data_IF_226110977401
#
_entry.id   IF_226110977401
#
_cell.length_a   1.000
_cell.length_b   1.000
_cell.length_c   1.000
_cell.angle_alpha   90.00
_cell.angle_beta   90.00
_cell.angle_gamma   90.00
#
_symmetry.space_group_name_H-M   'P 1'
#
loop_
_entity.id
_entity.type
_entity.pdbx_description
1 polymer ?
#
# COMPACT_ATOMS: atom_id res chain seq x y z
N UNK A 1 -85.62 16.65 -54.75
CA UNK A 1 -84.91 15.32 -55.53
C UNK A 1 -83.65 14.54 -54.82
N UNK A 2 -83.98 13.93 -54.00
CA UNK A 2 -84.39 12.39 -53.80
C UNK A 2 -82.78 11.81 -53.76
N UNK A 3 -82.99 11.60 -51.78
CA UNK A 3 -83.30 10.37 -51.64
C UNK A 3 -81.96 9.38 -51.91
N UNK A 4 -81.39 8.37 -51.15
CA UNK A 4 -81.84 7.38 -50.22
C UNK A 4 -81.15 5.98 -50.74
N UNK A 5 -80.78 5.26 -49.66
CA UNK A 5 -80.50 3.74 -49.59
C UNK A 5 -79.03 3.36 -50.15
N UNK A 6 -78.44 2.54 -49.14
CA UNK A 6 -78.51 1.25 -48.79
C UNK A 6 -77.71 0.05 -49.81
N UNK A 7 -77.49 -0.89 -48.85
CA UNK A 7 -76.70 -1.99 -49.54
C UNK A 7 -77.46 -2.96 -50.14
N UNK A 8 -77.05 -4.22 -51.05
CA UNK A 8 -77.00 -5.36 -49.78
C UNK A 8 -75.71 -6.35 -50.15
N UNK A 9 -75.72 -7.43 -48.99
CA UNK A 9 -74.89 -8.29 -48.65
C UNK A 9 -75.52 -9.39 -49.68
N UNK A 10 -74.81 -10.63 -50.15
CA UNK A 10 -75.47 -11.96 -50.29
C UNK A 10 -74.61 -12.27 -49.49
N UNK A 11 -74.47 -13.69 -48.89
CA UNK A 11 -75.62 -14.57 -48.55
C UNK A 11 -74.67 -15.60 -48.62
N UNK A 12 -74.52 -16.32 -47.03
CA UNK A 12 -73.83 -17.54 -46.59
C UNK A 12 -74.56 -18.43 -46.78
N UNK A 13 -73.79 -19.60 -47.68
CA UNK A 13 -74.74 -21.03 -47.43
C UNK A 13 -73.96 -21.58 -46.19
N UNK A 14 -74.69 -22.76 -45.18
CA UNK A 14 -73.73 -23.35 -44.32
C UNK A 14 -74.06 -24.94 -44.30
N UNK A 15 -73.26 -25.62 -45.24
CA UNK A 15 -72.67 -26.63 -45.19
C UNK A 15 -71.59 -27.60 -45.21
N UNK A 16 -70.14 -27.37 -44.82
CA UNK A 16 -69.26 -27.80 -44.65
C UNK A 16 -67.97 -28.07 -43.62
N UNK A 17 -68.07 -28.78 -43.03
CA UNK A 17 -67.06 -29.28 -41.76
C UNK A 17 -65.85 -28.80 -41.67
N UNK A 18 -64.74 -27.97 -40.85
CA UNK A 18 -63.81 -27.38 -40.75
C UNK A 18 -62.64 -28.29 -41.15
N UNK A 19 -61.59 -28.11 -41.61
CA UNK A 19 -60.19 -29.33 -42.14
C UNK A 19 -59.51 -28.03 -42.08
N UNK A 20 -58.41 -27.78 -40.90
CA UNK A 20 -57.39 -27.47 -40.36
C UNK A 20 -56.08 -27.58 -41.13
N UNK A 21 -55.45 -27.02 -41.74
CA UNK A 21 -53.76 -26.66 -42.53
C UNK A 21 -53.11 -25.36 -43.08
N UNK A 22 -52.49 -24.77 -43.15
CA UNK A 22 -52.13 -23.37 -43.18
C UNK A 22 -51.29 -24.13 -45.01
N UNK A 23 -51.43 -22.79 -45.68
CA UNK A 23 -50.84 -22.82 -47.35
C UNK A 23 -49.41 -22.44 -47.37
N UNK A 24 -48.81 -23.41 -48.20
CA UNK A 24 -47.44 -22.96 -48.83
C UNK A 24 -47.36 -22.57 -50.16
N UNK A 25 -46.37 -21.73 -50.00
CA UNK A 25 -46.30 -20.72 -51.77
C UNK A 25 -45.75 -21.67 -52.99
N UNK A 26 -46.19 -21.62 -53.86
CA UNK A 26 -45.32 -22.36 -55.00
C UNK A 26 -44.73 -21.50 -56.10
N UNK A 27 -43.86 -22.23 -56.67
CA UNK A 27 -42.86 -22.71 -57.62
C UNK A 27 -42.89 -21.47 -58.92
N UNK A 28 -41.58 -21.64 -59.34
CA UNK A 28 -41.11 -21.39 -61.19
C UNK A 28 -39.93 -22.81 -61.16
N UNK A 29 -39.76 -22.71 -62.60
CA UNK A 29 -39.03 -23.92 -63.12
C UNK A 29 -38.46 -23.19 -64.24
N UNK A 30 -37.45 -23.88 -65.08
CA UNK A 30 -36.30 -24.21 -65.05
C UNK A 30 -35.03 -23.80 -65.83
N UNK A 31 -33.85 -23.68 -65.17
CA UNK A 31 -32.72 -23.44 -66.73
C UNK A 31 -31.54 -24.68 -66.20
N UNK A 32 -30.79 -25.00 -67.39
CA UNK A 32 -29.74 -25.94 -67.83
C UNK A 32 -28.71 -26.47 -66.78
N UNK A 33 -28.42 -27.35 -67.00
CA UNK A 33 -26.80 -28.49 -66.29
C UNK A 33 -25.55 -27.20 -66.72
N UNK A 34 -25.01 -26.49 -66.71
CA UNK A 34 -23.47 -26.69 -66.26
C UNK A 34 -22.70 -27.11 -65.12
N UNK A 35 -22.25 -28.57 -65.43
CA UNK A 35 -20.77 -28.89 -64.53
C UNK A 35 -19.92 -28.15 -64.42
N UNK A 36 -19.80 -28.15 -62.72
CA UNK A 36 -19.10 -26.84 -62.05
C UNK A 36 -17.55 -27.67 -61.88
N UNK A 37 -16.66 -27.35 -62.73
CA UNK A 37 -15.20 -27.27 -62.65
C UNK A 37 -14.87 -26.79 -60.89
N UNK A 38 -14.06 -27.06 -60.41
CA UNK A 38 -13.52 -27.30 -58.94
C UNK A 38 -12.57 -26.80 -59.38
N UNK A 39 -12.22 -25.24 -58.79
CA UNK A 39 -11.10 -24.40 -58.97
C UNK A 39 -9.95 -24.65 -57.90
N UNK A 40 -8.99 -25.80 -58.25
CA UNK A 40 -7.91 -25.99 -56.76
C UNK A 40 -7.13 -24.43 -56.38
N UNK A 41 -7.34 -24.36 -55.57
CA UNK A 41 -6.63 -22.66 -55.34
C UNK A 41 -5.14 -22.66 -55.72
N UNK A 42 -4.96 -22.00 -56.12
CA UNK A 42 -3.34 -21.01 -56.72
C UNK A 42 -2.55 -20.83 -55.49
N UNK A 43 -1.66 -21.51 -54.78
CA UNK A 43 -0.58 -21.55 -54.11
C UNK A 43 0.14 -20.37 -54.37
N UNK A 44 0.62 -19.42 -54.11
CA UNK A 44 2.03 -18.02 -54.36
C UNK A 44 2.09 -18.83 -53.09
N UNK A 45 3.38 -19.68 -53.64
CA UNK A 45 5.19 -19.40 -52.69
C UNK A 45 5.69 -18.25 -52.77
N UNK A 46 5.44 -17.25 -51.86
CA UNK A 46 7.12 -16.53 -52.14
C UNK A 46 7.92 -17.10 -51.61
N UNK A 47 9.02 -17.13 -52.08
CA UNK A 47 10.53 -17.36 -51.96
C UNK A 47 11.10 -16.62 -51.82
N UNK A 48 11.12 -16.38 -50.74
CA UNK A 48 12.35 -15.55 -49.79
C UNK A 48 13.64 -16.02 -49.98
N UNK A 49 15.22 -15.77 -50.80
CA UNK A 49 16.26 -16.47 -50.50
C UNK A 49 17.01 -16.12 -49.47
N UNK A 50 17.24 -17.51 -49.77
CA UNK A 50 17.93 -18.09 -48.02
C UNK A 50 19.27 -17.43 -47.69
N UNK A 51 19.00 -16.51 -47.08
CA UNK A 51 19.88 -15.09 -46.39
C UNK A 51 20.32 -15.80 -45.00
N UNK A 52 21.76 -16.61 -44.95
CA UNK A 52 22.12 -17.43 -44.06
C UNK A 52 22.02 -16.49 -42.57
N UNK A 53 21.51 -18.00 -42.29
CA UNK A 53 22.14 -18.03 -40.69
C UNK A 53 21.35 -17.63 -39.20
N UNK A 54 20.66 -18.65 -38.82
CA UNK A 54 20.49 -18.67 -37.52
C UNK A 54 19.51 -18.55 -36.31
N UNK A 55 18.13 -17.92 -36.38
CA UNK A 55 17.60 -17.21 -35.44
C UNK A 55 17.56 -17.87 -34.01
N UNK A 56 18.74 -18.53 -33.37
CA UNK A 56 19.03 -19.04 -32.50
C UNK A 56 20.32 -18.86 -31.81
N UNK A 57 21.39 -18.29 -32.38
CA UNK A 57 22.48 -18.03 -31.77
C UNK A 57 22.87 -16.06 -31.74
N UNK A 58 21.72 -15.08 -31.80
CA UNK A 58 22.21 -14.09 -31.73
C UNK A 58 21.58 -13.18 -30.00
N UNK A 59 20.65 -13.87 -29.57
CA UNK A 59 20.48 -12.99 -28.20
C UNK A 59 20.96 -13.10 -26.84
N UNK A 60 21.74 -14.35 -26.95
CA UNK A 60 22.90 -14.05 -25.88
C UNK A 60 24.20 -13.68 -25.69
N UNK A 61 24.45 -12.79 -27.40
CA UNK A 61 25.11 -11.90 -27.30
C UNK A 61 24.82 -10.59 -26.71
N UNK A 62 23.51 -10.31 -27.30
CA UNK A 62 23.13 -9.08 -26.79
C UNK A 62 23.00 -9.00 -25.38
N UNK A 63 22.58 -10.27 -24.45
CA UNK A 63 22.76 -10.02 -22.92
C UNK A 63 23.75 -10.44 -22.50
N UNK A 64 24.83 -11.03 -23.06
CA UNK A 64 26.69 -10.81 -23.04
C UNK A 64 26.99 -9.40 -22.88
N UNK A 65 26.42 -8.94 -24.33
CA UNK A 65 27.46 -7.58 -24.88
C UNK A 65 26.58 -6.01 -23.46
N UNK A 66 25.37 -6.23 -22.86
CA UNK A 66 24.85 -5.63 -21.98
C UNK A 66 25.25 -6.01 -20.64
N UNK A 67 25.78 -6.97 -20.55
CA UNK A 67 26.09 -7.36 -18.95
C UNK A 67 27.48 -6.12 -19.29
N UNK A 68 28.94 -6.65 -19.90
CA UNK A 68 29.89 -6.47 -20.40
C UNK A 68 30.14 -4.56 -20.19
N UNK A 69 29.00 -3.78 -21.11
CA UNK A 69 28.46 -2.66 -20.61
C UNK A 69 28.13 -2.13 -19.61
N UNK A 70 27.37 -2.96 -18.95
CA UNK A 70 27.11 -2.56 -17.28
C UNK A 70 28.77 -2.91 -16.13
N UNK A 71 28.85 -3.64 -16.53
CA UNK A 71 30.66 -3.80 -16.23
C UNK A 71 31.36 -3.01 -16.24
N UNK A 72 31.50 -2.51 -17.89
CA UNK A 72 32.50 -1.04 -17.82
C UNK A 72 31.81 -0.07 -17.78
N UNK A 73 30.79 0.54 -17.30
CA UNK A 73 30.07 1.58 -16.88
C UNK A 73 30.29 1.61 -15.10
N UNK A 74 30.23 0.54 -14.84
CA UNK A 74 30.84 0.17 -13.21
C UNK A 74 32.09 0.77 -12.90
N UNK A 75 33.21 0.16 -13.47
CA UNK A 75 34.20 0.13 -13.59
C UNK A 75 34.88 1.60 -13.85
N UNK A 76 33.99 2.01 -15.06
CA UNK A 76 34.45 3.34 -15.09
C UNK A 76 33.78 4.70 -14.11
N UNK A 77 32.59 3.68 -13.49
CA UNK A 77 32.35 4.78 -12.06
C UNK A 77 33.21 4.73 -10.79
N UNK A 78 33.24 3.34 -10.49
CA UNK A 78 34.98 2.86 -9.51
C UNK A 78 36.17 3.80 -9.77
N UNK A 79 36.32 3.80 -11.06
CA UNK A 79 37.98 4.46 -11.45
C UNK A 79 37.51 5.71 -11.12
N UNK A 80 36.90 6.33 -11.69
CA UNK A 80 36.42 7.84 -11.04
C UNK A 80 36.34 7.99 -9.77
N UNK A 81 35.62 7.53 -8.91
CA UNK A 81 35.71 7.31 -7.37
C UNK A 81 37.17 7.25 -6.96
N UNK A 82 37.79 6.42 -7.31
CA UNK A 82 39.10 6.20 -6.72
C UNK A 82 39.94 7.31 -7.41
N UNK A 83 39.77 7.70 -8.61
CA UNK A 83 40.42 9.22 -8.94
C UNK A 83 40.11 10.53 -7.82
N UNK A 84 38.82 10.70 -7.92
CA UNK A 84 38.59 11.90 -7.15
C UNK A 84 38.93 11.77 -5.61
N UNK A 85 38.98 12.78 -5.38
CA UNK A 85 39.47 13.44 -3.98
C UNK A 85 38.52 13.18 -2.91
N UNK A 86 38.74 13.25 -1.74
CA UNK A 86 37.74 12.49 -0.58
C UNK A 86 36.50 14.09 -0.59
N UNK A 87 37.00 15.43 -1.11
CA UNK A 87 36.89 16.55 -0.46
C UNK A 87 35.37 16.33 -2.10
N UNK A 88 36.00 16.18 -3.17
CA UNK A 88 34.99 15.99 -4.17
C UNK A 88 33.87 15.35 -4.25
N UNK A 89 34.12 13.96 -3.81
CA UNK A 89 33.10 12.99 -3.49
C UNK A 89 32.13 13.79 -1.94
N UNK A 90 32.49 14.39 -1.09
CA UNK A 90 31.87 14.82 -0.23
C UNK A 90 30.79 16.03 -1.06
N UNK A 91 31.09 16.56 -1.82
CA UNK A 91 30.74 17.98 -2.44
C UNK A 91 29.41 17.16 -3.19
N UNK A 92 29.78 15.87 -3.99
CA UNK A 92 28.65 15.52 -4.70
C UNK A 92 27.91 14.61 -4.11
N UNK A 93 28.09 13.88 -2.88
CA UNK A 93 26.92 13.49 -1.69
C UNK A 93 25.79 14.39 -1.41
N UNK A 94 26.55 16.04 -0.91
CA UNK A 94 25.43 16.86 -0.55
C UNK A 94 24.22 17.28 -1.33
N UNK A 95 24.95 17.49 -2.43
CA UNK A 95 23.99 17.69 -3.80
C UNK A 95 22.81 16.43 -3.77
N UNK A 96 23.43 15.43 -3.50
CA UNK A 96 22.15 14.10 -3.66
C UNK A 96 21.62 13.90 -2.00
N UNK A 97 21.66 14.74 -1.07
CA UNK A 97 20.94 14.50 0.34
C UNK A 97 19.86 15.27 -0.58
N UNK A 98 18.37 14.77 0.47
CA UNK A 98 17.17 15.43 -0.05
C UNK A 98 17.69 16.59 1.45
N UNK A 99 17.42 17.79 1.15
CA UNK A 99 16.53 18.33 2.08
C UNK A 99 15.74 18.23 2.65
N UNK A 100 15.42 16.77 3.15
CA UNK A 100 14.66 16.64 3.83
C UNK A 100 14.45 18.11 5.11
N UNK A 101 12.97 18.73 4.99
CA UNK A 101 12.55 19.81 5.46
C UNK A 101 12.64 19.22 6.83
N UNK A 102 13.70 19.78 7.66
CA UNK A 102 13.77 18.95 8.85
C UNK A 102 13.17 20.30 9.24
N UNK A 103 11.72 20.39 10.29
CA UNK A 103 11.26 21.03 10.58
C UNK A 103 12.52 22.21 11.63
N UNK A 104 13.03 23.07 10.67
CA UNK A 104 13.77 24.05 12.20
C UNK A 104 12.74 24.66 13.22
N UNK A 105 13.11 24.47 14.31
CA UNK A 105 12.43 25.04 15.16
C UNK A 105 11.90 26.05 15.04
N UNK A 106 10.77 26.82 14.83
CA UNK A 106 10.34 28.06 14.39
C UNK A 106 10.84 29.17 15.22
N UNK A 107 11.98 28.71 16.51
CA UNK A 107 12.41 29.74 17.67
C UNK A 107 13.80 30.15 16.91
N UNK A 108 14.36 29.22 16.03
CA UNK A 108 16.00 30.11 15.80
C UNK A 108 15.75 30.66 14.31
N UNK A 109 14.86 31.25 14.14
CA UNK A 109 15.05 32.03 12.46
C UNK A 109 14.05 33.07 12.32
N UNK A 110 14.10 34.08 13.60
CA UNK A 110 13.53 35.60 13.40
C UNK A 110 14.37 36.06 14.93
N UNK A 111 15.39 36.65 14.55
CA UNK A 111 15.77 37.94 15.01
C UNK A 111 15.92 38.62 17.05
N UNK A 112 15.85 37.88 17.36
CA UNK A 112 15.02 38.32 19.17
C UNK A 112 16.25 37.64 20.08
N UNK A 113 17.48 37.66 19.89
CA UNK A 113 18.47 37.28 20.93
C UNK A 113 19.31 38.54 21.40
N UNK A 114 18.32 40.06 21.32
CA UNK A 114 18.94 41.03 21.97
C UNK A 114 18.28 41.93 23.26
N UNK A 115 19.29 42.35 23.74
CA UNK A 115 18.91 42.96 25.36
C UNK A 115 17.83 43.93 24.95
N UNK A 116 17.35 44.38 24.04
CA UNK A 116 16.02 44.91 24.27
C UNK A 116 14.68 44.13 23.54
N UNK A 117 14.19 43.40 24.29
CA UNK A 117 12.85 42.17 24.30
C UNK A 117 12.15 42.41 23.47
N UNK A 118 11.93 42.46 22.37
CA UNK A 118 10.75 42.03 21.21
C UNK A 118 9.92 41.05 21.62
N UNK A 119 8.67 41.32 22.20
CA UNK A 119 7.76 40.09 22.21
C UNK A 119 7.12 39.44 21.06
N UNK A 120 7.38 38.54 20.31
CA UNK A 120 6.38 38.07 19.68
C UNK A 120 5.10 38.22 20.12
N UNK A 121 4.25 38.44 19.14
CA UNK A 121 2.54 38.54 19.05
C UNK A 121 2.17 36.89 19.21
N UNK A 122 2.47 35.85 19.59
CA UNK A 122 2.15 34.60 19.64
C UNK A 122 3.29 34.08 20.46
N UNK A 123 2.68 34.54 22.06
CA UNK A 123 3.26 33.42 23.25
C UNK A 123 2.33 32.92 23.70
N UNK A 124 2.66 31.46 23.77
CA UNK A 124 1.99 30.83 24.36
C UNK A 124 1.39 30.51 25.72
N UNK A 125 2.64 31.23 26.30
CA UNK A 125 2.78 31.45 27.81
C UNK A 125 1.65 32.37 29.09
N UNK A 126 0.56 32.93 28.00
CA UNK A 126 -0.14 34.23 28.44
C UNK A 126 -1.62 33.56 29.13
N UNK A 127 -1.66 32.41 29.43
CA UNK A 127 -3.28 31.68 29.82
C UNK A 127 -3.35 31.68 31.47
N UNK A 128 -4.46 32.70 32.26
CA UNK A 128 -4.56 33.23 33.53
C UNK A 128 -4.93 31.83 34.02
N UNK A 129 -4.35 30.50 34.10
CA UNK A 129 -4.50 29.46 35.56
C UNK A 129 -3.64 28.48 35.67
N UNK A 130 -2.39 29.22 36.42
CA UNK A 130 -1.53 27.68 36.74
C UNK A 130 -2.03 27.54 38.11
N UNK A 131 -1.65 26.29 38.40
CA UNK A 131 -1.75 25.53 39.56
C UNK A 131 -0.41 25.99 40.46
N UNK A 132 -0.40 26.20 41.97
CA UNK A 132 0.83 27.26 42.46
C UNK A 132 1.39 25.43 43.26
N UNK A 133 2.34 25.71 42.93
CA UNK A 133 3.57 24.44 44.28
C UNK A 133 3.28 25.18 45.35
N UNK A 134 3.07 24.61 46.17
CA UNK A 134 3.47 24.72 47.81
C UNK A 134 4.87 23.58 48.77
N UNK A 135 5.63 23.95 48.98
CA UNK A 135 6.51 23.10 49.59
C UNK A 135 8.49 23.27 49.64
N UNK A 136 9.20 24.08 49.81
CA UNK A 136 9.75 24.80 50.72
C UNK A 136 10.30 24.09 52.05
N UNK A 137 11.33 23.88 52.17
CA UNK A 137 12.42 24.08 53.22
C UNK A 137 13.64 23.38 53.07
N UNK A 138 14.48 24.17 52.66
CA UNK A 138 15.07 25.32 53.32
C UNK A 138 16.65 24.41 53.75
N UNK A 139 18.04 24.42 53.92
CA UNK A 139 18.39 25.47 54.57
C UNK A 139 19.97 25.47 54.17
N UNK A 140 20.87 26.83 53.93
CA UNK A 140 21.95 27.11 53.45
C UNK A 140 22.50 26.86 54.61
N UNK A 141 24.46 26.20 54.96
CA UNK A 141 25.46 27.00 55.58
C UNK A 141 26.57 27.21 54.62
N UNK A 142 27.47 28.35 54.83
CA UNK A 142 28.84 28.37 53.83
C UNK A 142 30.08 28.36 53.85
N UNK A 143 31.03 28.10 52.88
CA UNK A 143 32.01 28.37 52.45
C UNK A 143 33.43 28.72 54.24
N UNK A 144 34.42 27.84 53.55
CA UNK A 144 35.82 28.63 54.39
C UNK A 144 37.02 27.81 53.74
N UNK A 145 37.79 29.36 53.30
CA UNK A 145 39.07 29.08 52.45
C UNK A 145 40.35 28.46 53.26
N UNK A 146 41.47 27.75 52.76
CA UNK A 146 42.69 28.68 53.62
C UNK A 146 43.76 27.10 54.36
N UNK A 147 44.88 27.37 53.38
CA UNK A 147 45.76 27.23 54.38
C UNK A 147 46.57 25.69 54.53
N UNK A 148 47.89 25.77 54.66
CA UNK A 148 48.69 24.69 54.00
C UNK A 148 49.34 23.58 54.82
N UNK A 149 49.69 22.60 54.78
CA UNK A 149 50.36 21.90 55.53
C UNK A 149 51.51 21.19 54.90
N UNK A 150 52.77 20.47 54.83
CA UNK A 150 53.73 19.98 54.07
C UNK A 150 53.29 18.44 55.08
N UNK A 151 54.03 17.50 54.32
CA UNK A 151 54.29 15.89 54.87
C UNK A 151 52.86 15.25 55.16
N UNK A 152 53.03 14.23 53.92
CA UNK A 152 52.91 12.83 53.36
C UNK A 152 52.53 12.65 52.30
N UNK A 153 53.68 11.83 51.55
CA UNK A 153 53.57 11.04 50.06
C UNK A 153 53.87 9.68 51.01
N UNK A 154 53.68 8.78 49.98
CA UNK A 154 53.07 8.69 48.79
C UNK A 154 51.68 7.65 47.57
N UNK A 155 52.06 7.64 46.97
CA UNK A 155 50.96 6.61 46.49
C UNK A 155 50.02 7.21 45.20
N UNK A 156 50.01 6.54 43.83
CA UNK A 156 50.48 7.00 42.79
C UNK A 156 48.99 6.88 41.83
N UNK A 157 49.35 8.15 40.84
CA UNK A 157 49.44 8.15 39.27
C UNK A 157 47.81 7.50 38.70
N UNK A 158 47.57 9.02 38.80
CA UNK A 158 46.30 8.93 37.22
C UNK A 158 46.21 10.49 37.38
N UNK A 159 47.16 11.21 36.53
CA UNK A 159 46.76 12.36 35.65
C UNK A 159 46.63 11.85 34.38
N UNK A 160 45.35 12.24 33.76
CA UNK A 160 45.56 12.82 32.21
C UNK A 160 44.57 14.00 31.73
N UNK A 161 45.19 14.87 32.21
CA UNK A 161 45.61 16.36 30.98
C UNK A 161 45.63 15.92 29.60
N UNK A 162 44.80 16.35 28.82
CA UNK A 162 44.22 16.20 27.50
C UNK A 162 45.76 16.10 26.84
N UNK A 163 45.77 15.49 25.44
CA UNK A 163 46.40 16.00 24.29
C UNK A 163 45.74 15.35 22.73
N UNK A 164 44.81 16.10 21.83
CA UNK A 164 44.81 15.37 20.33
C UNK A 164 46.38 15.43 20.29
N UNK A 165 46.92 14.60 19.53
CA UNK A 165 47.26 15.14 17.85
C UNK A 165 47.29 13.89 17.28
N UNK A 166 46.64 14.15 16.05
CA UNK A 166 46.54 14.28 14.31
C UNK A 166 48.10 13.42 14.40
N UNK A 167 47.84 12.46 13.18
CA UNK A 167 48.68 11.68 12.29
C UNK A 167 49.75 10.81 13.20
N UNK A 168 49.50 9.37 12.47
CA UNK A 168 50.19 8.48 11.79
C UNK A 168 49.60 7.48 11.22
N UNK A 169 50.80 7.14 10.16
CA UNK A 169 50.26 6.10 9.44
C UNK A 169 50.58 4.95 9.53
N UNK A 170 50.00 3.86 9.05
CA UNK A 170 50.01 2.37 9.67
C UNK A 170 49.29 1.54 8.33
N UNK A 171 49.96 0.52 7.79
CA UNK A 171 49.65 -0.50 6.83
C UNK A 171 48.75 -1.55 7.07
N UNK A 172 47.84 -2.38 6.92
CA UNK A 172 47.16 -3.61 6.45
C UNK A 172 47.26 -4.43 7.28
N UNK A 173 46.11 -4.95 8.20
CA UNK A 173 46.29 -6.39 8.34
C UNK A 173 44.84 -6.76 8.18
N UNK A 174 44.19 -7.33 7.34
CA UNK A 174 43.24 -8.40 6.76
C UNK A 174 43.45 -9.51 7.74
N UNK A 175 42.75 -10.11 9.12
CA UNK A 175 42.35 -11.25 9.37
C UNK A 175 40.64 -10.75 9.68
N UNK A 176 40.35 -12.17 8.80
CA UNK A 176 38.60 -11.96 8.99
C UNK A 176 38.76 -12.79 10.80
N UNK A 177 37.27 -12.34 11.15
CA UNK A 177 36.15 -12.85 11.81
C UNK A 177 35.10 -12.21 11.89
N UNK A 178 34.39 -13.31 11.14
CA UNK A 178 33.07 -12.98 10.65
C UNK A 178 31.83 -12.57 12.46
N UNK A 179 32.81 -11.74 13.13
CA UNK A 179 31.48 -11.42 14.16
C UNK A 179 30.36 -10.60 13.59
N UNK A 180 29.38 -11.14 13.76
CA UNK A 180 27.69 -10.78 13.53
C UNK A 180 27.84 -9.50 14.76
N UNK A 181 28.61 -8.59 14.48
CA UNK A 181 28.13 -7.28 15.16
C UNK A 181 26.64 -6.90 14.88
N UNK A 182 25.60 -6.38 15.20
CA UNK A 182 24.00 -6.36 15.25
C UNK A 182 24.59 -4.26 14.83
N UNK A 183 25.45 -4.33 15.04
CA UNK A 183 25.22 -2.13 15.02
C UNK A 183 26.40 -1.96 13.67
N UNK A 184 27.10 -2.99 13.11
CA UNK A 184 27.69 -2.68 12.11
C UNK A 184 26.78 -3.22 10.72
N UNK A 185 25.93 -3.25 10.75
CA UNK A 185 24.82 -3.52 9.33
C UNK A 185 24.38 -1.84 8.80
N UNK A 186 24.55 -1.66 7.90
CA UNK A 186 24.05 -0.89 6.65
C UNK A 186 22.90 -0.81 6.48
N UNK A 187 22.54 0.53 6.52
CA UNK A 187 20.58 0.32 6.23
C UNK A 187 20.01 -0.47 5.55
N UNK A 188 20.59 -0.52 4.39
CA UNK A 188 20.21 -1.38 3.67
C UNK A 188 20.50 -2.73 3.64
N UNK A 189 20.59 -3.11 4.52
CA UNK A 189 21.00 -4.66 5.16
C UNK A 189 19.88 -5.03 5.92
N UNK A 190 19.93 -3.51 6.70
CA UNK A 190 18.85 -3.97 7.72
C UNK A 190 17.25 -3.69 7.43
N UNK A 191 17.51 -3.02 6.39
CA UNK A 191 16.30 -3.14 5.19
C UNK A 191 15.45 -4.37 4.37
N UNK A 192 16.85 -5.41 4.27
CA UNK A 192 16.68 -6.06 3.15
C UNK A 192 16.13 -7.70 4.46
N UNK A 193 16.83 -7.43 5.57
CA UNK A 193 16.27 -7.88 6.75
C UNK A 193 15.00 -8.37 7.05
N UNK A 194 14.85 -6.98 7.69
CA UNK A 194 13.30 -6.55 7.76
C UNK A 194 12.54 -6.59 6.95
N UNK A 195 12.89 -6.86 5.63
CA UNK A 195 11.93 -6.92 4.82
C UNK A 195 11.65 -8.49 3.95
N UNK A 196 12.53 -9.34 4.67
CA UNK A 196 12.64 -10.95 4.45
C UNK A 196 12.08 -11.70 5.80
N UNK A 197 11.70 -10.63 6.76
CA UNK A 197 11.22 -11.52 8.08
C UNK A 197 9.92 -11.17 7.60
N UNK A 198 9.67 -9.79 7.44
CA UNK A 198 8.33 -9.38 6.81
C UNK A 198 7.34 -10.42 6.31
N UNK A 199 8.39 -10.85 4.81
CA UNK A 199 7.73 -11.70 3.87
C UNK A 199 7.29 -13.49 4.90
N UNK A 200 8.53 -13.78 5.48
CA UNK A 200 7.80 -14.92 6.21
C UNK A 200 6.95 -14.40 7.57
N UNK A 201 6.78 -13.80 8.23
CA UNK A 201 5.59 -13.36 8.96
C UNK A 201 4.27 -13.25 8.04
N UNK A 202 4.10 -12.25 7.02
CA UNK A 202 3.18 -12.53 6.11
C UNK A 202 2.55 -13.71 5.18
N UNK A 203 3.64 -14.77 5.08
CA UNK A 203 3.46 -15.94 4.66
C UNK A 203 2.54 -16.80 5.68
N UNK A 204 3.27 -16.57 7.02
CA UNK A 204 2.50 -17.14 8.03
C UNK A 204 1.62 -16.77 8.50
N UNK A 205 0.94 -15.75 8.43
CA UNK A 205 -0.21 -14.61 8.49
C UNK A 205 -1.34 -14.88 7.93
N UNK A 206 -0.98 -14.90 6.81
CA UNK A 206 -1.84 -15.60 5.12
C UNK A 206 -2.58 -16.63 5.50
N UNK A 207 -1.33 -17.89 5.71
CA UNK A 207 -1.98 -19.86 6.13
C UNK A 207 -2.38 -19.35 7.58
N UNK A 208 -2.65 -18.67 8.50
CA UNK A 208 -3.16 -18.43 9.64
C UNK A 208 -4.51 -18.30 9.57
N UNK A 209 -5.07 -17.17 8.85
CA UNK A 209 -5.97 -16.66 8.45
C UNK A 209 -6.98 -17.63 7.92
N UNK A 210 -6.11 -18.02 6.85
CA UNK A 210 -7.12 -18.87 5.77
C UNK A 210 -7.81 -20.27 6.31
N UNK A 211 -6.34 -20.96 7.80
CA UNK A 211 -6.53 -21.87 8.47
C UNK A 211 -7.95 -21.47 9.36
N UNK A 212 -8.15 -20.60 9.71
CA UNK A 212 -8.78 -19.76 10.98
C UNK A 212 -10.21 -20.07 10.67
N UNK A 213 -10.19 -19.27 8.88
CA UNK A 213 -11.70 -19.43 8.27
C UNK A 213 -11.77 -20.56 7.66
N UNK A 214 -11.55 -21.54 7.87
CA UNK A 214 -11.73 -23.18 7.12
C UNK A 214 -11.83 -24.04 8.22
N UNK A 215 -11.20 -23.45 9.15
CA UNK A 215 -11.98 -24.51 10.77
C UNK A 215 -13.19 -24.16 11.11
N UNK A 216 -13.45 -22.89 11.10
CA UNK A 216 -14.60 -22.24 12.46
C UNK A 216 -15.94 -22.25 11.08
N UNK A 217 -17.26 -23.10 11.64
CA UNK A 217 -18.18 -23.70 10.48
C UNK A 217 -18.72 -22.34 10.33
N UNK A 218 -18.53 -21.08 11.24
CA UNK A 218 -19.49 -19.59 11.22
C UNK A 218 -18.77 -18.79 9.93
N UNK A 219 -17.80 -19.65 9.33
CA UNK A 219 -16.94 -18.77 8.34
C UNK A 219 -17.08 -19.02 6.89
N UNK A 220 -17.74 -20.60 7.15
CA UNK A 220 -17.51 -21.47 5.73
C UNK A 220 -18.74 -20.59 4.19
N UNK A 221 -19.66 -19.71 4.86
CA UNK A 221 -20.19 -19.38 4.20
C UNK A 221 -19.86 -17.94 3.51
N UNK A 222 -18.48 -17.06 4.41
CA UNK A 222 -18.09 -15.94 3.97
C UNK A 222 -16.49 -15.78 3.80
N UNK A 223 -15.93 -17.04 3.76
CA UNK A 223 -14.13 -17.22 3.68
C UNK A 223 -13.83 -16.88 1.93
N UNK A 224 -14.56 -17.01 1.12
CA UNK A 224 -14.45 -16.22 -0.46
C UNK A 224 -14.87 -14.77 -0.50
N UNK A 225 -15.42 -14.55 0.90
CA UNK A 225 -15.44 -12.43 1.06
C UNK A 225 -14.30 -12.39 1.18
N UNK A 226 -13.04 -12.98 1.87
CA UNK A 226 -11.59 -12.45 1.79
C UNK A 226 -11.13 -12.69 1.05
N UNK A 227 -10.40 -11.59 0.48
CA UNK A 227 -8.81 -11.19 0.14
C UNK A 227 -8.03 -11.18 0.30
N UNK A 228 -6.86 -12.27 0.36
CA UNK A 228 -5.50 -11.88 1.05
C UNK A 228 -4.63 -11.12 -0.58
N UNK A 229 -4.08 -10.54 -0.47
CA UNK A 229 -3.27 -9.93 -1.34
C UNK A 229 -1.92 -9.43 -1.12
N UNK A 230 -0.94 -9.66 -1.58
CA UNK A 230 0.99 -8.73 -1.12
C UNK A 230 1.03 -7.79 -1.99
N UNK A 231 0.96 -6.32 -1.28
CA UNK A 231 1.45 -5.28 -2.02
C UNK A 231 2.81 -4.87 -1.44
N UNK A 232 3.12 -3.88 -2.13
CA UNK A 232 4.21 -2.97 -1.89
C UNK A 232 4.59 -2.80 -0.82
N UNK A 233 3.64 -2.29 -0.01
CA UNK A 233 3.56 -1.36 1.43
C UNK A 233 3.15 -2.64 2.38
N UNK A 234 3.18 -3.86 1.64
CA UNK A 234 3.21 -4.97 3.03
C UNK A 234 1.57 -6.03 2.49
N UNK A 235 0.84 -6.39 3.42
CA UNK A 235 0.16 -7.88 3.30
C UNK A 235 -1.30 -7.19 3.42
N UNK A 236 -2.15 -6.96 2.22
CA UNK A 236 -3.48 -6.21 2.11
C UNK A 236 -4.71 -7.50 2.59
N UNK A 237 -5.69 -7.37 2.92
CA UNK A 237 -6.67 -8.26 3.20
C UNK A 237 -7.74 -7.20 3.29
N UNK A 238 -8.58 -7.76 2.31
CA UNK A 238 -9.79 -6.79 1.77
C UNK A 238 -11.09 -8.04 2.16
N UNK A 239 -12.13 -7.13 2.91
CA UNK A 239 -13.58 -7.85 3.33
C UNK A 239 -14.06 -7.19 2.54
N UNK A 240 -14.66 -8.11 0.85
CA UNK A 240 -15.84 -7.72 -0.26
C UNK A 240 -16.93 -8.18 0.40
N UNK A 241 -17.94 -7.51 0.41
CA UNK A 241 -19.27 -7.58 0.30
C UNK A 241 -19.86 -8.14 -1.23
N UNK A 242 -20.98 -8.81 -0.61
CA UNK A 242 -21.58 -9.91 -1.86
C UNK A 242 -22.88 -10.02 -1.57
N UNK A 243 -24.30 -10.30 -2.40
CA UNK A 243 -25.68 -10.53 -2.19
C UNK A 243 -26.17 -11.06 -1.35
N UNK A 244 -25.23 -12.53 -0.67
CA UNK A 244 -25.34 -12.99 0.40
C UNK A 244 -25.05 -12.78 1.76
N UNK A 245 -24.21 -11.57 2.12
CA UNK A 245 -23.01 -11.08 2.82
C UNK A 245 -22.98 -9.76 2.92
N UNK A 246 -23.65 -9.04 3.60
CA UNK A 246 -23.28 -7.68 3.81
C UNK A 246 -22.52 -7.18 5.14
N UNK A 247 -21.10 -6.43 5.20
CA UNK A 247 -20.63 -6.33 6.31
C UNK A 247 -21.33 -4.80 7.09
N UNK A 248 -21.87 -4.10 6.11
CA UNK A 248 -22.76 -2.84 6.76
C UNK A 248 -23.82 -3.34 6.23
N UNK A 249 -24.91 -2.45 6.93
CA UNK A 249 -26.58 -2.15 6.16
C UNK A 249 -26.35 -1.27 5.24
N UNK A 250 -27.11 -1.14 4.21
CA UNK A 250 -27.22 -0.39 3.08
C UNK A 250 -27.46 1.39 3.86
N UNK A 251 -26.52 2.17 3.28
CA UNK A 251 -26.40 3.42 3.74
C UNK A 251 -25.92 3.58 5.74
N UNK A 252 -25.81 2.44 6.14
CA UNK A 252 -25.37 2.27 7.67
C UNK A 252 -23.02 2.33 7.54
N UNK A 253 -23.15 2.40 8.98
CA UNK A 253 -22.56 2.27 9.92
C UNK A 253 -22.01 1.15 10.72
N UNK A 254 -22.53 1.10 11.31
CA UNK A 254 -22.81 -0.42 12.04
C UNK A 254 -22.98 -2.05 11.23
N UNK A 255 -21.66 -1.73 11.97
CA UNK A 255 -20.93 -3.25 11.68
C UNK A 255 -21.34 -4.55 12.74
N UNK A 256 -22.18 -5.69 12.06
CA UNK A 256 -22.61 -6.55 13.13
C UNK A 256 -21.90 -8.14 12.33
N UNK A 257 -22.83 -9.21 13.51
CA UNK A 257 -22.67 -10.25 13.12
C UNK A 257 -21.43 -11.19 12.51
N UNK A 258 -21.91 -11.20 11.46
CA UNK A 258 -20.06 -12.29 10.77
C UNK A 258 -19.22 -11.26 10.65
N UNK A 259 -19.88 -10.27 10.15
CA UNK A 259 -18.12 -9.15 9.64
C UNK A 259 -17.65 -9.11 10.78
N UNK A 260 -18.56 -8.58 11.90
CA UNK A 260 -17.63 -8.27 13.21
C UNK A 260 -17.05 -9.63 14.15
N UNK A 261 -17.31 -10.63 13.84
CA UNK A 261 -16.72 -12.22 14.25
C UNK A 261 -15.56 -12.31 13.10
N UNK A 262 -16.05 -11.77 11.73
CA UNK A 262 -14.58 -12.40 11.05
C UNK A 262 -13.43 -11.06 11.23
N UNK A 263 -13.75 -9.76 11.45
CA UNK A 263 -12.64 -8.58 11.60
C UNK A 263 -11.92 -9.07 13.21
N UNK A 264 -12.83 -9.82 14.12
CA UNK A 264 -12.15 -10.12 15.14
C UNK A 264 -11.03 -11.33 15.34
N UNK A 265 -11.74 -12.28 14.20
CA UNK A 265 -10.37 -13.38 14.00
C UNK A 265 -9.06 -12.42 13.10
N UNK A 266 -9.34 -11.59 12.38
CA UNK A 266 -8.15 -10.82 11.75
C UNK A 266 -7.50 -10.46 12.54
N UNK A 267 -8.24 -9.35 13.65
CA UNK A 267 -7.71 -8.89 14.66
C UNK A 267 -6.72 -10.05 15.95
N UNK A 268 -7.36 -10.64 15.81
CA UNK A 268 -6.32 -12.05 16.68
C UNK A 268 -5.24 -12.84 16.13
N UNK A 269 -5.43 -12.77 15.24
CA UNK A 269 -3.94 -13.32 14.14
C UNK A 269 -2.62 -11.89 14.02
N UNK A 270 -3.52 -10.48 14.13
CA UNK A 270 -2.49 -9.75 13.91
C UNK A 270 -2.01 -8.88 15.32
N UNK A 271 -2.64 -9.45 16.37
CA UNK A 271 -2.11 -9.17 17.56
C UNK A 271 -0.89 -9.44 18.30
N UNK A 272 -0.79 -10.66 17.42
CA UNK A 272 1.16 -11.02 17.78
C UNK A 272 2.32 -10.41 16.79
N UNK A 273 1.83 -9.52 16.08
CA UNK A 273 2.63 -9.00 14.80
C UNK A 273 3.21 -7.39 15.46
N UNK A 274 3.99 -6.93 15.04
CA UNK A 274 5.02 -6.12 15.39
C UNK A 274 4.09 -4.67 14.11
N UNK A 275 4.07 -4.73 13.24
CA UNK A 275 4.02 -4.40 12.15
C UNK A 275 2.56 -3.47 12.17
N UNK A 276 2.69 -1.71 11.93
CA UNK A 276 1.46 -1.64 11.42
C UNK A 276 0.25 -1.78 11.09
N UNK A 277 -0.87 -0.42 11.12
CA UNK A 277 -1.67 -1.21 9.94
C UNK A 277 -2.66 -0.09 9.32
N UNK A 278 -2.66 -0.01 8.51
CA UNK A 278 -3.66 1.16 7.80
C UNK A 278 -4.96 0.54 7.38
N UNK A 279 -5.72 1.14 7.28
CA UNK A 279 -7.25 0.89 6.59
C UNK A 279 -7.60 1.83 5.57
N UNK A 280 -8.53 1.02 5.53
CA UNK A 280 -9.34 1.84 3.96
C UNK A 280 -10.81 1.20 3.71
N UNK A 281 -11.74 2.35 3.41
CA UNK A 281 -13.44 2.14 2.84
C UNK A 281 -13.09 2.26 1.85
N UNK A 282 -13.60 1.30 1.06
CA UNK A 282 -14.48 1.33 -0.32
C UNK A 282 -15.86 1.15 -0.34
N UNK A 283 -16.34 1.99 -1.12
CA UNK A 283 -17.64 1.88 -1.33
C UNK A 283 -18.40 1.76 -3.35
N UNK A 284 -19.12 1.37 -3.33
CA UNK A 284 -19.81 1.41 -4.71
C UNK A 284 -20.52 2.96 -5.24
N UNK A 285 -20.75 2.78 -6.32
CA UNK A 285 -20.98 4.23 -6.79
C UNK A 285 -22.75 4.14 -6.72
N UNK A 286 -23.32 3.69 -5.84
CA UNK A 286 -24.81 3.94 -5.88
C UNK A 286 -24.72 4.90 -5.00
N UNK A 287 -25.37 5.97 -5.62
CA UNK A 287 -25.78 7.26 -4.96
C UNK A 287 -26.45 7.26 -3.26
N UNK A 288 -25.59 6.99 -2.17
CA UNK A 288 -25.41 7.58 -0.84
C UNK A 288 -25.61 9.25 -0.42
N UNK A 289 -26.57 9.15 -0.72
CA UNK A 289 -27.65 10.78 -0.28
C UNK A 289 -28.34 11.35 1.11
N UNK A 290 -27.73 11.54 2.21
CA UNK A 290 -28.42 11.29 3.40
C UNK A 290 -28.95 12.87 3.47
N UNK A 291 -30.34 13.40 4.01
CA UNK A 291 -30.78 14.77 4.36
C UNK A 291 -29.84 15.70 4.90
N UNK A 292 -28.71 15.23 5.69
CA UNK A 292 -27.32 15.58 6.55
C UNK A 292 -26.34 16.13 5.57
N UNK A 293 -26.48 16.14 3.85
CA UNK A 293 -25.57 16.40 3.47
C UNK A 293 -24.08 14.85 3.44
N UNK A 294 -24.53 13.80 3.87
CA UNK A 294 -23.69 12.74 3.89
C UNK A 294 -23.68 11.89 2.50
N UNK A 295 -22.21 11.71 2.02
CA UNK A 295 -22.02 11.09 0.70
C UNK A 295 -21.05 9.79 1.06
N UNK A 296 -20.82 9.10 -0.40
CA UNK A 296 -20.05 7.82 0.11
C UNK A 296 -18.52 8.35 0.52
N UNK A 297 -18.01 9.32 0.37
CA UNK A 297 -16.81 9.68 0.92
C UNK A 297 -16.96 9.74 2.55
N UNK A 298 -17.89 10.45 3.43
CA UNK A 298 -18.36 10.28 4.16
C UNK A 298 -18.21 8.95 4.84
N UNK A 299 -18.77 8.18 3.97
CA UNK A 299 -19.46 6.81 4.52
C UNK A 299 -18.65 6.31 4.47
N UNK A 300 -17.59 6.02 3.72
CA UNK A 300 -16.76 5.02 3.31
C UNK A 300 -15.73 5.38 4.27
N UNK A 301 -15.36 6.48 4.86
CA UNK A 301 -14.14 6.89 6.38
C UNK A 301 -14.80 6.68 7.56
N UNK A 302 -15.83 6.96 7.23
CA UNK A 302 -16.88 5.87 9.13
C UNK A 302 -16.71 4.65 8.91
N UNK A 303 -17.12 3.87 8.12
CA UNK A 303 -16.86 2.47 7.75
C UNK A 303 -15.57 2.42 8.15
N UNK A 304 -14.45 3.03 7.51
CA UNK A 304 -13.34 2.29 8.18
C UNK A 304 -12.76 2.97 9.82
N UNK A 305 -13.36 3.54 10.42
CA UNK A 305 -13.44 4.08 12.27
C UNK A 305 -13.85 3.22 12.32
N UNK A 306 -15.27 2.89 12.24
CA UNK A 306 -15.64 1.64 12.86
C UNK A 306 -15.05 0.23 13.08
N UNK A 307 -14.25 -0.10 11.89
CA UNK A 307 -13.76 -1.31 11.35
C UNK A 307 -12.36 -1.23 12.31
N UNK A 308 -11.34 0.25 12.24
CA UNK A 308 -10.17 0.61 13.60
C UNK A 308 -10.88 0.27 15.04
N UNK A 309 -12.22 1.07 15.26
CA UNK A 309 -12.82 0.92 16.60
C UNK A 309 -12.81 -0.99 17.18
N UNK A 310 -13.36 -1.12 16.16
CA UNK A 310 -13.78 -3.00 16.35
C UNK A 310 -12.39 -3.74 16.40
N UNK A 311 -10.90 -3.57 15.36
CA UNK A 311 -9.99 -3.80 15.72
C UNK A 311 -8.82 -3.78 16.88
N UNK A 312 -9.57 -2.27 17.46
CA UNK A 312 -9.07 -2.10 18.70
C UNK A 312 -9.44 -3.07 20.03
N UNK A 313 -10.71 -3.11 19.77
CA UNK A 313 -11.25 -3.88 20.88
C UNK A 313 -11.27 -4.90 20.84
N UNK A 314 -10.67 -5.75 19.89
CA UNK A 314 -10.06 -6.65 19.84
C UNK A 314 -8.82 -7.00 19.87
N UNK A 315 -7.99 -6.23 20.21
CA UNK A 315 -6.53 -7.04 21.20
C UNK A 315 -5.29 -5.83 19.89
N UNK A 316 -5.93 -4.98 19.19
CA UNK A 316 -4.60 -4.41 18.77
C UNK A 316 -4.68 -2.46 19.10
N UNK A 317 -3.21 -2.45 19.54
CA UNK A 317 -3.08 -1.23 20.19
C UNK A 317 -3.18 -0.36 19.21
N UNK A 318 -3.69 0.91 19.88
CA UNK A 318 -3.70 2.29 19.23
C UNK A 318 -2.84 3.04 18.09
N UNK A 319 -1.58 2.88 18.96
CA UNK A 319 -0.48 3.10 18.50
C UNK A 319 0.29 2.48 17.38
N UNK A 320 -0.45 1.16 16.81
CA UNK A 320 -0.32 0.41 15.85
C UNK A 320 -0.87 0.89 14.34
N UNK A 321 -1.92 1.79 14.51
CA UNK A 321 -3.04 2.31 13.11
C UNK A 321 -2.06 3.66 12.72
N UNK A 322 -1.33 3.40 11.32
CA UNK A 322 -1.10 4.62 10.57
C UNK A 322 -1.85 5.15 10.29
N UNK A 323 -3.31 4.92 10.13
CA UNK A 323 -3.97 6.00 9.05
C UNK A 323 -5.37 5.21 8.07
N UNK A 324 -6.07 5.83 8.43
CA UNK A 324 -7.67 5.82 7.95
C UNK A 324 -7.97 6.64 6.95
N UNK A 325 -8.48 5.46 5.91
CA UNK A 325 -8.49 6.24 4.70
C UNK A 325 -10.01 5.84 4.10
N UNK A 326 -11.34 6.85 3.46
CA UNK A 326 -12.07 6.73 2.95
C UNK A 326 -11.97 7.50 1.50
N UNK A 327 -12.27 6.17 0.15
CA UNK A 327 -12.30 6.21 -1.09
C UNK A 327 -13.68 6.53 -1.67
N UNK A 328 -14.51 6.31 -1.15
CA UNK A 328 -15.99 6.25 -1.84
C UNK A 328 -15.69 5.32 -3.08
N UNK A 329 -16.55 5.50 -4.20
CA UNK A 329 -16.20 4.59 -5.48
C UNK A 329 -14.89 4.80 -6.16
N UNK A 330 -13.64 5.44 -5.72
CA UNK A 330 -13.04 6.02 -6.73
C UNK A 330 -11.58 4.55 -7.34
N UNK A 331 -11.94 3.93 -6.34
CA UNK A 331 -11.30 2.74 -6.50
C UNK A 331 -12.42 1.29 -6.39
N UNK A 332 -13.36 0.78 -7.68
CA UNK A 332 -13.49 0.01 -7.69
C UNK A 332 -12.82 -1.30 -7.62
N UNK A 333 -12.79 -2.43 -6.96
CA UNK A 333 -12.93 -3.62 -7.08
C UNK A 333 -13.29 -4.18 -8.83
N UNK A 334 -14.19 -4.24 -9.02
CA UNK A 334 -14.71 -4.53 -10.15
C UNK A 334 -15.02 -2.93 -11.36
N UNK A 335 -14.35 -2.39 -12.01
CA UNK A 335 -14.18 -1.40 -12.44
C UNK A 335 -15.24 -1.70 -13.95
N UNK A 336 -15.60 -2.53 -14.06
CA UNK A 336 -16.06 -2.70 -15.65
C UNK A 336 -17.94 -2.70 -15.06
N UNK A 337 -18.36 -2.72 -13.52
CA UNK A 337 -19.58 -2.22 -13.15
C UNK A 337 -18.84 -1.86 -11.57
N UNK A 338 -19.64 -0.27 -11.97
CA UNK A 338 -19.24 0.67 -10.71
C UNK A 338 -20.74 0.36 -9.50
N UNK A 339 -21.72 -0.12 -9.93
CA UNK A 339 -22.76 -0.38 -8.68
C UNK A 339 -22.56 -2.08 -8.48
N UNK A 340 -21.44 -3.00 -8.74
CA UNK A 340 -21.05 -3.92 -8.06
C UNK A 340 -21.32 -4.10 -6.46
N UNK A 341 -21.97 -4.70 -6.07
CA UNK A 341 -21.40 -4.99 -4.62
C UNK A 341 -20.32 -5.36 -3.96
N UNK A 342 -19.38 -5.96 -4.53
CA UNK A 342 -17.91 -6.12 -4.70
C UNK A 342 -17.62 -4.65 -4.34
N UNK A 343 -17.74 -3.91 -4.66
CA UNK A 343 -16.95 -2.80 -4.95
C UNK A 343 -16.85 -2.15 -3.39
N UNK A 344 -18.58 -2.42 -2.28
CA UNK A 344 -17.95 -2.04 -1.13
C UNK A 344 -17.17 -3.25 -0.61
N UNK A 345 -15.89 -2.82 -0.22
CA UNK A 345 -15.25 -4.02 0.70
C UNK A 345 -14.35 -3.13 1.56
N UNK A 346 -14.01 -3.38 2.61
CA UNK A 346 -12.89 -3.06 3.82
C UNK A 346 -11.38 -3.49 3.92
N UNK A 347 -10.63 -2.69 2.97
CA UNK A 347 -9.10 -3.38 3.17
C UNK A 347 -7.95 -3.14 4.56
N UNK A 348 -7.98 -4.15 5.13
CA UNK A 348 -6.61 -3.80 6.10
C UNK A 348 -5.58 -4.35 5.54
N UNK A 349 -4.43 -2.87 5.80
CA UNK A 349 -3.12 -3.22 5.14
C UNK A 349 -2.09 -3.45 6.65
N UNK A 350 -1.59 -4.86 6.38
CA UNK A 350 -0.39 -4.54 7.71
C UNK A 350 0.93 -4.23 6.43
N UNK A 351 1.92 -3.30 7.38
CA UNK A 351 2.42 -2.29 6.92
C UNK A 351 3.81 -3.43 6.85
N UNK A 352 4.69 -3.19 6.01
CA UNK A 352 6.16 -3.57 6.29
C UNK A 352 6.99 -2.41 7.63
N UNK A 353 7.40 -3.54 8.56
CA UNK A 353 8.48 -3.30 9.16
C UNK A 353 9.68 -1.91 8.62
N UNK A 354 9.68 -0.59 9.09
CA UNK A 354 10.55 0.21 8.81
C UNK A 354 11.78 0.03 9.79
N UNK A 355 12.71 -0.36 8.97
CA UNK A 355 13.95 -0.83 9.69
C UNK A 355 14.38 0.76 10.54
N UNK A 356 14.44 -0.11 12.08
CA UNK A 356 15.02 0.77 13.46
C UNK A 356 16.31 0.97 13.28
#
# INVERSE_FOLDING_TARGET
MADEQAQPVAEVDPDAPPTDTPPEAPAAAPEAAEASEALAPVIIIKKMPDGHGGAHGGAWKIALADMMTAMMAFFLLMWLLGASNADQRKSIADYFKPTSHSLTPVGQLAGSNGVLGGRSIIDPDAFPYAMRQTGLLERLTPKSEGGPNPDTDPGPENENEAKDPSSGKGEGKSDGEGGNDPDKLTKAQKKEIAEQQDKENFEKLEKEIKEKLSENKKFEQIKDQVSITRDKEGLRIEIIDKADFAMFPSGGVGMQGKAAALIGEVAASLADMPNKVAIRGHTDAVPFQNPDGKNNWSLSAERAEVTRQLLQKKGIKEDRFTRIEGVADTDPFNPKDKFDPRNRRMSITVLNQDPK
#
